data_IF_980203399407
#
_entry.id   IF_980203399407
#
_cell.length_a   1.000
_cell.length_b   1.000
_cell.length_c   1.000
_cell.angle_alpha   90.00
_cell.angle_beta   90.00
_cell.angle_gamma   90.00
#
_symmetry.space_group_name_H-M   'P 1'
#
loop_
_entity.id
_entity.type
_entity.pdbx_description
1 polymer ?
#
# COMPACT_ATOMS: atom_id res chain seq x y z
N UNK A 1 15.76 11.54 -19.33
CA UNK A 1 15.16 9.68 -18.92
C UNK A 1 14.84 9.92 -17.25
N UNK A 2 15.65 10.76 -16.22
CA UNK A 2 15.88 10.77 -15.13
C UNK A 2 14.21 11.88 -14.29
N UNK A 3 14.26 13.05 -15.38
CA UNK A 3 13.12 14.06 -14.99
C UNK A 3 11.59 13.64 -15.51
N UNK A 4 11.51 12.39 -16.40
CA UNK A 4 10.40 12.60 -17.32
C UNK A 4 9.93 11.18 -15.99
N UNK A 5 10.92 9.78 -15.40
CA UNK A 5 10.65 9.14 -14.88
C UNK A 5 9.79 9.75 -13.05
N UNK A 6 10.84 10.70 -12.97
CA UNK A 6 10.11 11.56 -11.43
C UNK A 6 8.84 12.23 -11.81
N UNK A 7 8.72 12.88 -12.75
CA UNK A 7 6.87 13.20 -12.85
C UNK A 7 6.20 12.47 -13.14
N UNK A 8 6.41 10.88 -13.69
CA UNK A 8 5.87 10.14 -14.00
C UNK A 8 5.51 9.35 -12.30
N UNK A 9 6.01 9.35 -11.69
CA UNK A 9 5.47 8.69 -10.59
C UNK A 9 5.27 9.82 -9.56
N UNK A 10 5.61 10.81 -9.46
CA UNK A 10 4.64 11.94 -9.13
C UNK A 10 3.14 11.61 -9.30
N UNK A 11 2.78 11.97 -11.15
CA UNK A 11 1.46 11.77 -11.01
C UNK A 11 0.80 10.17 -10.88
N UNK A 12 1.43 9.24 -10.65
CA UNK A 12 0.79 8.03 -10.30
C UNK A 12 0.38 8.01 -9.26
N UNK A 13 1.69 8.50 -8.10
CA UNK A 13 1.14 8.26 -6.62
C UNK A 13 -0.09 9.86 -6.31
N UNK A 14 -0.24 10.74 -7.08
CA UNK A 14 -1.33 11.74 -7.09
C UNK A 14 -2.23 10.94 -7.27
N UNK A 15 -2.63 10.00 -8.64
CA UNK A 15 -3.66 9.21 -8.79
C UNK A 15 -3.92 8.28 -7.85
N UNK A 16 -2.53 7.07 -7.49
CA UNK A 16 -3.15 6.55 -6.64
C UNK A 16 -4.12 7.36 -5.42
N UNK A 17 -3.27 8.10 -4.58
CA UNK A 17 -3.61 8.80 -3.29
C UNK A 17 -5.59 9.08 -3.94
N UNK A 18 -6.11 9.70 -4.89
CA UNK A 18 -7.31 10.22 -5.14
C UNK A 18 -8.53 9.00 -5.26
N UNK A 19 -7.81 8.24 -6.07
CA UNK A 19 -8.54 6.95 -6.34
C UNK A 19 -8.75 5.88 -5.46
N UNK A 20 -7.52 5.73 -4.06
CA UNK A 20 -7.72 5.07 -2.71
C UNK A 20 -8.27 5.78 -2.34
N UNK A 21 -9.16 6.94 -2.12
CA UNK A 21 -10.57 7.76 -1.21
C UNK A 21 -11.96 6.66 -0.91
N UNK A 22 -12.42 6.70 -2.25
CA UNK A 22 -13.22 5.94 -2.50
C UNK A 22 -13.44 4.22 -1.86
N UNK A 23 -13.21 3.82 -2.48
CA UNK A 23 -11.96 2.37 -1.53
C UNK A 23 -11.95 2.63 -0.62
N UNK A 24 -11.53 3.77 0.19
CA UNK A 24 -10.86 3.49 1.81
C UNK A 24 -12.15 3.87 2.52
N UNK A 25 -13.66 4.83 1.81
CA UNK A 25 -14.64 4.87 2.43
C UNK A 25 -14.86 3.75 2.61
N UNK A 26 -15.75 3.18 1.45
CA UNK A 26 -16.64 2.16 1.50
C UNK A 26 -15.76 1.05 2.49
N UNK A 27 -14.50 0.61 2.97
CA UNK A 27 -13.80 -0.14 3.68
C UNK A 27 -13.96 0.25 4.97
N UNK A 28 -14.16 1.52 5.22
CA UNK A 28 -14.54 2.14 6.56
C UNK A 28 -16.31 1.76 6.42
N UNK A 29 -17.05 2.16 6.08
CA UNK A 29 -18.58 1.60 6.41
C UNK A 29 -18.43 0.62 6.53
N UNK A 30 -17.87 -0.57 5.96
CA UNK A 30 -18.40 -2.05 6.10
C UNK A 30 -17.64 -2.50 7.80
N UNK A 31 -16.72 -1.94 7.59
CA UNK A 31 -16.05 -1.74 9.20
C UNK A 31 -16.96 -1.75 10.42
N UNK A 32 -17.45 -0.31 9.80
CA UNK A 32 -18.61 -0.07 11.14
C UNK A 32 -19.73 -0.82 11.20
N UNK A 33 -20.41 -1.14 9.97
CA UNK A 33 -21.21 -2.37 9.88
C UNK A 33 -21.24 -3.55 10.55
N UNK A 34 -20.06 -3.72 10.23
CA UNK A 34 -19.55 -5.16 11.21
C UNK A 34 -19.03 -4.85 12.59
N UNK A 35 -18.87 -3.44 12.98
CA UNK A 35 -18.71 -3.11 14.36
C UNK A 35 -16.86 -3.53 14.55
N UNK A 36 -16.33 -3.62 13.82
CA UNK A 36 -15.10 -4.14 13.85
C UNK A 36 -14.19 -3.21 14.36
N UNK A 37 -13.31 -3.89 15.54
CA UNK A 37 -12.22 -3.31 16.24
C UNK A 37 -11.19 -2.75 15.32
N UNK A 38 -10.55 -3.60 14.02
CA UNK A 38 -9.13 -3.25 13.23
C UNK A 38 -10.10 -1.92 11.93
N UNK A 39 -9.44 -1.44 11.83
CA UNK A 39 -9.76 -0.40 10.39
C UNK A 39 -8.90 -1.27 9.65
N UNK A 40 -9.45 -1.74 8.59
CA UNK A 40 -9.11 -1.62 7.14
C UNK A 40 -8.73 -0.97 6.52
N UNK A 41 -7.43 -0.89 5.68
CA UNK A 41 -6.79 0.09 4.79
C UNK A 41 -6.67 -0.70 3.67
N UNK A 42 -6.91 0.35 2.55
CA UNK A 42 -6.60 -0.05 1.19
C UNK A 42 -5.31 -0.21 1.07
N UNK A 43 -4.94 -1.58 -0.35
CA UNK A 43 -3.68 -2.35 -0.28
C UNK A 43 -3.28 -1.10 -1.46
N UNK A 44 -2.02 -0.18 -0.63
CA UNK A 44 -1.51 0.51 -1.10
C UNK A 44 -0.12 -0.43 -2.01
N UNK A 45 -0.03 -1.46 -1.67
CA UNK A 45 1.17 -2.37 -2.22
C UNK A 45 0.70 -2.60 -3.84
N UNK A 46 -0.16 -2.38 -4.53
CA UNK A 46 -0.78 -1.86 -5.71
C UNK A 46 0.86 -1.72 -6.61
N UNK A 47 1.14 -3.16 -7.20
CA UNK A 47 2.68 -2.65 -8.31
C UNK A 47 2.70 -1.39 -9.13
N UNK A 48 3.69 -0.30 -8.76
CA UNK A 48 3.63 0.49 -9.74
C UNK A 48 3.52 0.22 -11.13
N UNK A 49 3.31 -1.08 -12.00
CA UNK A 49 3.36 -1.65 -12.88
C UNK A 49 1.72 -1.61 -13.29
N UNK A 50 1.40 -2.13 -12.56
CA UNK A 50 -0.59 -2.06 -12.70
C UNK A 50 -0.81 -0.69 -13.12
N UNK A 51 -0.75 -0.12 -12.12
CA UNK A 51 -1.05 1.66 -12.53
C UNK A 51 -0.73 2.26 -13.65
N UNK A 52 0.43 1.82 -13.82
CA UNK A 52 0.90 2.31 -15.27
C UNK A 52 -0.05 1.82 -16.19
N UNK A 53 0.16 0.31 -16.34
CA UNK A 53 -0.17 -0.60 -17.11
C UNK A 53 -1.84 0.14 -17.45
N UNK A 54 -2.23 0.85 -16.52
CA UNK A 54 -4.02 1.07 -16.31
C UNK A 54 -4.20 2.11 -16.89
N UNK A 55 -3.60 3.00 -16.58
CA UNK A 55 -3.27 4.75 -17.12
C UNK A 55 -2.79 4.61 -18.64
N UNK A 56 -1.73 3.68 -18.98
CA UNK A 56 -1.77 4.18 -20.48
C UNK A 56 -3.00 3.64 -21.27
N UNK A 57 -3.69 1.88 -20.75
CA UNK A 57 -4.81 1.85 -21.59
C UNK A 57 -5.56 3.09 -21.38
N UNK A 58 -5.95 3.77 -20.52
CA UNK A 58 -7.20 4.74 -20.41
C UNK A 58 -6.47 5.51 -20.96
N UNK A 59 -5.24 6.13 -21.91
CA UNK A 59 -4.78 7.46 -22.56
C UNK A 59 -4.41 7.02 -23.97
N UNK A 60 -4.45 5.48 -24.33
CA UNK A 60 -3.76 5.32 -25.56
C UNK A 60 -4.69 4.42 -26.09
N UNK A 61 -5.81 3.66 -25.33
CA UNK A 61 -6.94 2.43 -26.45
C UNK A 61 -8.03 3.35 -26.13
N UNK A 62 -8.60 4.11 -27.54
CA UNK A 62 -9.79 4.56 -27.78
C UNK A 62 -10.96 4.01 -27.67
N UNK A 63 -10.56 2.73 -27.64
CA UNK A 63 -11.48 1.50 -27.46
C UNK A 63 -12.04 0.66 -26.08
N UNK A 64 -11.12 1.16 -25.38
CA UNK A 64 -11.41 1.46 -23.74
C UNK A 64 -12.60 2.06 -22.53
N UNK A 65 -13.34 1.54 -22.15
CA UNK A 65 -14.18 2.15 -21.36
C UNK A 65 -13.60 2.19 -20.29
N UNK A 66 -13.50 3.80 -19.98
CA UNK A 66 -12.83 4.34 -18.51
C UNK A 66 -13.48 3.68 -17.49
N UNK A 67 -14.74 3.69 -17.52
CA UNK A 67 -15.46 3.10 -16.34
C UNK A 67 -15.11 1.50 -15.87
N UNK A 68 -15.10 0.80 -16.20
CA UNK A 68 -13.98 -0.03 -16.46
C UNK A 68 -12.81 -0.59 -16.11
N UNK A 69 -12.16 0.13 -16.37
CA UNK A 69 -10.78 0.08 -16.14
C UNK A 69 -10.66 0.84 -14.52
N UNK A 70 -11.55 1.64 -14.46
CA UNK A 70 -11.72 2.72 -12.81
C UNK A 70 -12.50 1.52 -11.89
N UNK A 71 -13.00 0.72 -12.09
CA UNK A 71 -13.60 -0.13 -11.37
C UNK A 71 -12.83 -1.39 -11.10
N UNK A 72 -12.10 -1.76 -12.13
CA UNK A 72 -10.88 -2.66 -12.39
C UNK A 72 -9.95 -2.49 -11.15
N UNK A 73 -9.67 -0.83 -10.54
CA UNK A 73 -8.57 -0.06 -9.95
C UNK A 73 -8.80 0.16 -8.55
N UNK A 74 -10.42 0.16 -8.58
CA UNK A 74 -11.26 0.03 -7.37
C UNK A 74 -10.87 -1.61 -6.79
N UNK A 75 -11.44 -2.22 -7.63
CA UNK A 75 -11.19 -3.65 -7.04
C UNK A 75 -9.77 -4.63 -6.45
N UNK A 76 -8.80 -3.78 -7.37
CA UNK A 76 -7.38 -4.00 -7.06
C UNK A 76 -6.76 -3.33 -5.69
N UNK A 77 -7.80 -2.02 -5.59
CA UNK A 77 -7.32 -1.21 -4.06
C UNK A 77 -7.82 -2.04 -2.65
N UNK A 78 -9.17 -2.54 -3.20
CA UNK A 78 -9.89 -3.22 -2.32
C UNK A 78 -9.12 -4.76 -1.98
N UNK A 79 -8.55 -5.23 -2.87
CA UNK A 79 -7.92 -6.69 -2.81
C UNK A 79 -6.76 -7.18 -1.39
N UNK A 80 -7.31 -7.69 -0.84
CA UNK A 80 -6.42 -7.89 0.21
C UNK A 80 -5.88 -7.25 1.92
N UNK A 81 -6.94 -6.01 2.19
CA UNK A 81 -6.64 -4.72 2.59
C UNK A 81 -6.12 -4.90 3.74
N UNK A 82 -5.43 -4.31 4.05
CA UNK A 82 -4.31 -4.44 5.21
C UNK A 82 -4.76 -4.00 7.08
N UNK A 83 -5.13 -4.88 7.53
CA UNK A 83 -6.23 -4.48 9.07
C UNK A 83 -4.87 -3.56 9.88
N UNK A 84 -5.33 -2.52 10.49
CA UNK A 84 -4.77 -2.17 11.86
C UNK A 84 -5.04 -1.48 12.68
N UNK A 85 -5.18 -2.03 13.74
CA UNK A 85 -5.55 -1.74 15.35
C UNK A 85 -4.87 -0.49 15.85
N UNK A 86 -5.80 0.28 15.74
CA UNK A 86 -5.31 1.56 16.60
C UNK A 86 -4.39 1.50 17.89
N UNK A 87 -3.39 1.78 18.40
CA UNK A 87 -2.57 1.75 19.34
C UNK A 87 -1.37 0.16 19.41
N UNK A 88 -1.46 -0.26 18.18
CA UNK A 88 -0.55 -1.70 17.73
C UNK A 88 0.86 -0.43 17.33
N UNK A 89 1.20 0.50 17.53
CA UNK A 89 2.38 1.12 17.15
C UNK A 89 3.13 0.67 18.71
N UNK A 90 3.38 -0.11 17.96
CA UNK A 90 4.98 -1.01 19.10
C UNK A 90 5.70 0.12 18.69
N UNK A 91 6.69 0.58 20.23
CA UNK A 91 7.56 1.56 20.15
C UNK A 91 8.78 0.71 19.94
N UNK A 92 9.36 0.97 18.58
CA UNK A 92 10.88 0.25 18.64
C UNK A 92 11.96 1.11 18.85
N UNK A 93 12.26 0.69 20.35
CA UNK A 93 13.05 1.08 21.29
C UNK A 93 14.40 0.90 20.57
N UNK A 94 14.80 1.97 20.09
CA UNK A 94 16.23 2.38 19.31
C UNK A 94 17.24 1.48 20.35
N UNK A 95 17.85 0.71 19.80
CA UNK A 95 19.03 -0.05 20.28
C UNK A 95 20.19 0.36 20.10
N UNK A 96 21.29 0.33 20.60
CA UNK A 96 22.76 1.75 20.13
C UNK A 96 23.31 0.86 19.68
N UNK A 97 23.87 1.27 18.50
CA UNK A 97 24.95 0.73 17.12
C UNK A 97 25.67 -0.25 17.98
N UNK A 98 26.55 -0.11 19.16
CA UNK A 98 27.17 -1.06 19.99
C UNK A 98 26.82 -2.29 20.58
N UNK A 99 25.51 -2.24 20.83
CA UNK A 99 24.34 -3.19 21.14
C UNK A 99 23.83 -4.58 19.71
N UNK A 100 23.91 -3.47 18.84
CA UNK A 100 23.67 -5.04 17.93
C UNK A 100 25.00 -5.32 17.23
N UNK A 101 25.91 -5.20 17.49
CA UNK A 101 27.21 -5.78 17.22
C UNK A 101 27.48 -6.86 18.52
N UNK A 102 26.58 -6.83 19.26
CA UNK A 102 27.46 -7.98 20.28
C UNK A 102 25.97 -9.27 19.73
N UNK A 103 25.07 -8.91 19.40
CA UNK A 103 24.24 -10.46 18.63
C UNK A 103 24.79 -11.26 17.56
N UNK A 104 25.76 -10.68 16.97
CA UNK A 104 26.66 -11.69 15.96
C UNK A 104 27.40 -12.16 16.69
N UNK A 105 28.39 -11.71 17.86
CA UNK A 105 29.59 -12.21 18.43
C UNK A 105 29.16 -13.34 19.39
N UNK A 106 28.49 -13.33 20.17
CA UNK A 106 28.11 -13.75 21.04
C UNK A 106 26.62 -15.10 20.84
N UNK A 107 26.16 -14.87 19.40
CA UNK A 107 25.06 -16.14 19.39
C UNK A 107 25.32 -17.16 19.08
N UNK A 108 26.45 -17.42 19.13
CA UNK A 108 26.93 -18.68 18.61
C UNK A 108 27.59 -19.70 19.81
N UNK A 109 27.01 -19.77 20.85
CA UNK A 109 27.08 -21.07 22.20
C UNK A 109 25.51 -21.28 22.04
N UNK A 110 25.41 -22.25 21.35
CA UNK A 110 24.22 -23.18 21.77
C UNK A 110 24.74 -24.52 21.74
N UNK A 111 24.95 -25.34 23.11
CA UNK A 111 24.89 -26.24 23.58
C UNK A 111 26.09 -27.19 24.12
N UNK A 112 26.03 -27.61 24.83
CA UNK A 112 27.06 -27.62 26.17
C UNK A 112 28.00 -28.91 26.41
#
# INVERSE_FOLDING_TARGET
MIKQDFFGVIFLATLESILAKGPQSELAEQDRQRSNKTQAMVNRVVSYVSLVDRAVQLLADPCSEPEAILDDLRFLLKKDPTRNLKGRKFERKKVKHAEQLHFYRYGKRINA
#
